data_IF_054388884186
#
_entry.id   IF_054388884186
#
_cell.length_a   1.000
_cell.length_b   1.000
_cell.length_c   1.000
_cell.angle_alpha   90.00
_cell.angle_beta   90.00
_cell.angle_gamma   90.00
#
_symmetry.space_group_name_H-M   'P 1'
#
loop_
_entity.id
_entity.type
_entity.pdbx_description
1 polymer ?
#
# COMPACT_ATOMS: atom_id res chain seq x y z
N UNK A 1 -11.12 24.40 -0.10
CA UNK A 1 -11.25 24.16 -1.84
C UNK A 1 -11.10 22.73 -2.38
N UNK A 2 -11.75 22.17 -3.37
CA UNK A 2 -11.37 20.94 -3.62
C UNK A 2 -10.67 21.53 -5.20
N UNK A 3 -9.57 20.85 -5.24
CA UNK A 3 -8.51 20.33 -6.55
C UNK A 3 -9.09 20.34 -7.17
N UNK A 4 -9.03 20.55 -8.60
CA UNK A 4 -9.61 20.04 -9.67
C UNK A 4 -8.18 20.44 -10.83
N UNK A 5 -8.04 19.42 -11.79
CA UNK A 5 -7.23 18.98 -12.96
C UNK A 5 -7.64 19.81 -13.68
N UNK A 6 -6.57 20.72 -14.41
CA UNK A 6 -6.98 21.39 -15.62
C UNK A 6 -6.90 20.81 -16.82
N UNK A 7 -6.50 19.41 -17.25
CA UNK A 7 -6.74 18.39 -17.98
C UNK A 7 -7.42 17.25 -17.70
N UNK A 8 -8.27 16.44 -18.68
CA UNK A 8 -8.35 15.03 -18.14
C UNK A 8 -8.07 13.70 -19.61
N UNK A 9 -8.61 12.56 -19.40
CA UNK A 9 -7.83 11.53 -20.59
C UNK A 9 -8.21 12.21 -21.68
N UNK A 10 -9.53 13.13 -21.97
CA UNK A 10 -9.88 13.45 -23.61
C UNK A 10 -8.41 14.51 -23.70
N UNK A 11 -7.71 14.90 -22.89
CA UNK A 11 -6.43 15.67 -23.30
C UNK A 11 -5.11 14.38 -23.70
N UNK A 12 -5.18 13.62 -23.41
CA UNK A 12 -4.15 12.48 -23.89
C UNK A 12 -4.74 11.70 -25.33
N UNK A 13 -3.74 11.96 -26.26
CA UNK A 13 -3.95 10.89 -27.01
C UNK A 13 -2.60 9.66 -27.58
N UNK A 14 -3.28 8.47 -27.52
CA UNK A 14 -2.82 7.20 -27.17
C UNK A 14 -2.56 6.75 -29.08
N UNK A 15 -1.20 6.62 -29.68
CA UNK A 15 -1.46 6.28 -31.08
C UNK A 15 -1.16 5.04 -31.03
N UNK A 16 -0.07 4.30 -30.08
CA UNK A 16 0.45 3.02 -30.20
C UNK A 16 0.60 2.63 -28.28
N UNK A 17 0.34 1.19 -28.33
CA UNK A 17 0.76 0.85 -27.03
C UNK A 17 0.90 -1.01 -27.29
N UNK A 18 2.12 -0.82 -27.06
CA UNK A 18 2.42 -2.39 -26.96
C UNK A 18 3.03 -3.63 -25.98
N UNK A 19 2.79 -4.37 -25.67
CA UNK A 19 3.46 -5.23 -24.51
C UNK A 19 5.12 -5.76 -25.13
N UNK A 20 6.22 -5.12 -24.71
CA UNK A 20 7.47 -5.19 -25.17
C UNK A 20 8.28 -6.16 -24.04
N UNK A 21 7.57 -6.96 -22.89
CA UNK A 21 7.93 -7.81 -22.03
C UNK A 21 6.79 -8.33 -21.37
N UNK A 22 6.95 -9.61 -21.29
CA UNK A 22 5.41 -10.00 -20.95
C UNK A 22 6.31 -11.56 -19.79
N UNK A 23 6.29 -10.91 -18.51
CA UNK A 23 6.79 -11.87 -17.87
C UNK A 23 5.91 -11.27 -16.54
N UNK A 24 6.39 -11.88 -15.13
CA UNK A 24 5.56 -11.59 -13.93
C UNK A 24 5.14 -10.08 -14.03
N UNK A 25 5.72 -9.22 -14.05
CA UNK A 25 5.20 -8.01 -14.36
C UNK A 25 5.18 -8.19 -15.75
N UNK A 26 4.06 -7.13 -16.21
CA UNK A 26 4.56 -6.69 -17.68
C UNK A 26 4.49 -5.21 -18.05
N UNK A 27 5.92 -4.74 -19.34
CA UNK A 27 6.38 -3.74 -19.76
C UNK A 27 5.43 -3.43 -21.32
N UNK A 28 4.83 -2.49 -20.84
CA UNK A 28 4.50 -1.40 -22.12
C UNK A 28 5.09 -0.28 -22.86
N UNK A 29 5.47 -0.48 -24.21
CA UNK A 29 6.06 0.92 -24.85
C UNK A 29 4.54 1.13 -25.22
N UNK A 30 4.50 2.51 -24.78
CA UNK A 30 3.06 3.57 -25.14
C UNK A 30 4.05 4.77 -26.00
N UNK A 31 3.47 5.14 -27.51
CA UNK A 31 3.55 6.45 -28.32
C UNK A 31 2.25 7.26 -27.82
N UNK A 32 2.74 8.38 -27.43
CA UNK A 32 1.22 9.37 -26.87
C UNK A 32 1.83 10.83 -27.17
N UNK A 33 0.84 11.86 -26.77
CA UNK A 33 1.42 13.14 -26.86
C UNK A 33 -0.55 13.63 -25.92
N UNK A 34 -0.06 14.74 -25.45
CA UNK A 34 -0.85 15.55 -24.56
C UNK A 34 -0.87 16.61 -24.58
N UNK A 35 -1.61 17.64 -23.96
CA UNK A 35 -2.09 18.83 -23.84
C UNK A 35 -1.25 19.56 -22.92
N UNK A 36 -0.51 20.50 -23.66
CA UNK A 36 0.49 21.92 -22.59
C UNK A 36 -0.17 22.72 -22.16
N UNK A 37 -0.03 22.90 -21.18
CA UNK A 37 -0.38 24.29 -19.78
C UNK A 37 -0.82 25.42 -21.18
N UNK A 38 -0.09 26.10 -22.17
CA UNK A 38 -0.43 26.44 -22.98
C UNK A 38 -1.66 26.06 -24.23
N UNK A 39 -2.07 25.23 -24.08
CA UNK A 39 -3.00 24.74 -24.94
C UNK A 39 -2.97 23.70 -25.90
N UNK A 40 -1.65 24.05 -26.41
CA UNK A 40 -0.96 23.21 -27.79
C UNK A 40 -1.16 21.89 -27.20
N UNK A 41 -0.60 20.67 -28.22
CA UNK A 41 -0.08 19.60 -28.46
C UNK A 41 1.00 19.74 -28.32
N UNK A 42 1.71 18.42 -27.31
CA UNK A 42 3.14 17.98 -27.25
C UNK A 42 3.36 17.48 -28.62
N UNK A 43 4.65 17.08 -28.85
CA UNK A 43 5.20 16.48 -29.70
C UNK A 43 4.75 14.81 -29.40
N UNK A 44 4.67 13.69 -30.59
CA UNK A 44 4.29 12.65 -30.20
C UNK A 44 6.09 12.09 -29.34
N UNK A 45 5.82 11.55 -28.36
CA UNK A 45 6.64 10.66 -26.91
C UNK A 45 6.47 9.44 -27.11
N UNK A 46 7.80 8.35 -26.36
CA UNK A 46 7.36 7.15 -26.19
C UNK A 46 7.51 7.76 -24.94
N UNK A 47 7.04 6.57 -24.33
CA UNK A 47 6.88 6.31 -22.84
C UNK A 47 7.19 4.43 -22.52
N UNK A 48 8.02 4.35 -21.22
CA UNK A 48 8.01 2.75 -20.91
C UNK A 48 7.05 2.57 -19.89
N UNK A 49 6.37 1.74 -19.83
CA UNK A 49 5.56 1.53 -17.78
C UNK A 49 5.52 0.12 -17.47
N UNK A 50 5.51 0.00 -16.38
CA UNK A 50 5.74 -1.44 -15.60
C UNK A 50 3.94 -1.29 -15.17
N UNK A 51 3.34 -2.73 -15.70
CA UNK A 51 2.20 -2.65 -15.78
C UNK A 51 1.70 -3.67 -14.59
N UNK A 52 1.15 -3.53 -13.50
CA UNK A 52 0.96 -4.36 -12.28
C UNK A 52 -0.62 -4.53 -11.94
N UNK A 53 -1.40 -5.48 -11.58
CA UNK A 53 -2.35 -5.75 -10.47
C UNK A 53 -2.45 -4.46 -9.22
N UNK A 54 -3.35 -4.11 -9.09
CA UNK A 54 -3.35 -3.16 -8.26
C UNK A 54 -3.17 -3.84 -6.75
N UNK A 55 -3.30 -3.09 -5.23
CA UNK A 55 -2.84 -3.98 -4.71
C UNK A 55 -3.56 -3.22 -3.20
N UNK A 56 -3.80 -3.82 -2.23
CA UNK A 56 -4.75 -3.52 -1.06
C UNK A 56 -3.48 -3.69 0.01
N UNK A 57 -3.61 -2.09 0.91
CA UNK A 57 -2.45 -1.93 2.56
C UNK A 57 -3.53 -1.92 3.30
N UNK A 58 -3.02 -2.64 4.54
CA UNK A 58 -3.78 -2.67 5.68
C UNK A 58 -2.88 -2.58 6.65
N UNK A 59 -2.92 -1.21 7.56
CA UNK A 59 -2.23 -0.72 8.70
C UNK A 59 -3.32 -1.26 10.45
N UNK A 60 -3.22 -2.53 10.35
CA UNK A 60 -3.60 -3.23 11.75
C UNK A 60 -3.48 -2.48 13.21
N UNK A 61 -4.90 -2.28 13.81
CA UNK A 61 -4.70 -1.75 14.73
C UNK A 61 -6.01 -2.28 15.92
N UNK A 62 -5.28 -2.68 17.07
CA UNK A 62 -5.63 -3.08 18.16
C UNK A 62 -6.25 -1.73 19.25
N UNK A 63 -7.67 -1.50 19.01
CA UNK A 63 -8.02 0.00 19.94
C UNK A 63 -7.97 -0.22 21.25
N UNK A 64 -8.03 -1.61 21.54
CA UNK A 64 -7.73 -1.55 23.19
C UNK A 64 -6.72 -1.70 23.97
N UNK A 65 -5.69 -2.64 23.17
CA UNK A 65 -4.53 -2.81 23.95
C UNK A 65 -3.50 -1.42 23.15
N UNK A 66 -3.88 -0.38 22.53
CA UNK A 66 -3.26 0.40 21.75
C UNK A 66 -2.27 0.22 21.04
N UNK A 67 -2.51 -0.66 20.33
CA UNK A 67 -1.45 -1.15 19.19
C UNK A 67 -1.11 -1.06 18.05
N UNK A 68 -0.04 -1.11 17.30
CA UNK A 68 -0.23 -1.39 16.10
C UNK A 68 0.39 -2.71 15.75
N UNK A 69 0.32 -3.76 14.73
CA UNK A 69 0.77 -4.64 14.63
C UNK A 69 1.42 -4.63 13.04
N UNK A 70 3.10 -4.55 12.90
CA UNK A 70 3.54 -3.89 11.59
C UNK A 70 4.12 -5.54 11.18
N UNK A 71 4.77 -5.76 9.63
CA UNK A 71 5.57 -6.83 9.32
C UNK A 71 6.69 -6.16 8.87
N UNK A 72 7.81 -7.22 9.29
CA UNK A 72 8.96 -6.89 8.33
C UNK A 72 9.37 -8.30 7.54
N UNK A 73 9.81 -8.05 6.09
CA UNK A 73 10.35 -8.61 4.96
C UNK A 73 11.17 -8.55 4.49
N UNK A 74 11.71 -9.70 3.41
CA UNK A 74 12.71 -9.24 2.42
C UNK A 74 12.33 -8.31 1.40
N UNK A 75 12.58 -7.52 0.58
CA UNK A 75 12.54 -6.85 -0.50
C UNK A 75 14.00 -6.43 -1.81
N UNK A 76 13.64 -7.39 -2.30
CA UNK A 76 15.03 -7.64 -3.66
C UNK A 76 15.61 -6.57 -4.31
N UNK A 77 14.58 -5.15 -4.40
CA UNK A 77 14.45 -4.14 -5.18
C UNK A 77 15.23 -2.73 -4.41
N UNK A 78 16.21 -2.88 -3.88
CA UNK A 78 16.54 -1.36 -2.81
C UNK A 78 17.78 -1.24 -3.07
N UNK A 79 18.69 -0.12 -2.82
CA UNK A 79 19.92 0.01 -3.22
C UNK A 79 20.66 -0.76 -2.15
N UNK A 80 21.71 -0.80 -2.56
CA UNK A 80 23.14 -1.60 -2.05
C UNK A 80 23.89 -1.33 -0.37
N UNK A 81 22.98 0.41 -0.17
CA UNK A 81 23.62 0.51 1.20
C UNK A 81 22.14 0.51 1.96
N UNK A 82 21.08 -0.19 2.06
CA UNK A 82 20.03 -0.23 2.58
C UNK A 82 19.92 -1.66 2.87
N UNK A 83 18.89 -1.77 3.96
CA UNK A 83 18.60 -3.19 4.47
C UNK A 83 17.76 -3.75 3.79
N UNK A 84 17.73 -4.98 3.13
CA UNK A 84 16.77 -5.21 2.25
C UNK A 84 15.04 -5.95 3.29
N UNK A 85 15.48 -5.88 4.32
CA UNK A 85 14.38 -6.44 5.04
C UNK A 85 13.45 -5.00 5.63
N UNK A 86 12.32 -4.92 5.35
CA UNK A 86 11.99 -3.41 5.66
C UNK A 86 10.46 -3.81 6.51
N UNK A 87 10.24 -2.70 7.14
CA UNK A 87 9.21 -2.70 8.23
C UNK A 87 8.30 -2.33 7.37
N UNK A 88 7.04 -3.10 7.25
CA UNK A 88 6.05 -2.79 5.89
C UNK A 88 4.41 -2.88 7.09
N UNK A 89 3.60 -2.17 6.27
CA UNK A 89 2.13 -3.05 6.02
C UNK A 89 1.69 -4.11 5.73
N UNK A 90 0.87 -4.75 6.32
CA UNK A 90 0.01 -5.38 5.40
C UNK A 90 -0.07 -5.75 4.29
N UNK A 91 0.08 -6.37 2.89
CA UNK A 91 -0.05 -6.14 1.61
C UNK A 91 0.11 -7.07 0.80
N UNK A 92 -0.92 -7.24 0.07
CA UNK A 92 -1.74 -7.72 -1.18
C UNK A 92 -1.98 -7.53 -2.36
N UNK A 93 -1.59 -8.20 -3.15
CA UNK A 93 -1.89 -7.97 -4.98
C UNK A 93 -3.86 -8.07 -5.04
N UNK A 94 -4.46 -7.58 -5.62
CA UNK A 94 -5.60 -7.67 -5.99
C UNK A 94 -5.95 -8.45 -7.13
N UNK A 95 -6.65 -10.18 -6.88
CA UNK A 95 -6.79 -10.55 -7.98
C UNK A 95 -7.63 -10.34 -8.67
N UNK A 96 -8.14 -10.99 -9.94
CA UNK A 96 -9.76 -10.90 -10.98
C UNK A 96 -10.92 -10.91 -9.98
N UNK A 97 -12.10 -10.12 -9.64
CA UNK A 97 -12.99 -10.21 -9.21
C UNK A 97 -13.19 -10.46 -7.59
N UNK A 98 -11.52 -10.03 -6.82
CA UNK A 98 -11.68 -9.79 -5.58
C UNK A 98 -12.41 -8.60 -4.93
N UNK A 99 -13.05 -8.85 -4.14
CA UNK A 99 -13.46 -7.32 -3.63
C UNK A 99 -12.25 -6.86 -2.49
N UNK A 100 -11.81 -5.84 -2.72
CA UNK A 100 -11.03 -4.85 -1.16
C UNK A 100 -11.09 -6.04 -0.08
N UNK A 101 -12.11 -5.96 0.80
CA UNK A 101 -12.24 -5.88 1.89
C UNK A 101 -11.92 -7.81 2.29
N UNK A 102 -12.11 -8.70 1.44
CA UNK A 102 -11.49 -9.95 1.32
C UNK A 102 -10.38 -10.19 0.87
N UNK A 103 -9.33 -9.10 0.01
CA UNK A 103 -8.03 -9.36 -0.04
C UNK A 103 -7.45 -8.74 1.41
N UNK A 104 -8.17 -7.53 2.12
CA UNK A 104 -7.65 -6.92 3.01
C UNK A 104 -7.70 -8.79 4.28
N UNK A 105 -8.60 -8.77 4.52
CA UNK A 105 -8.88 -10.02 5.44
C UNK A 105 -7.95 -11.25 5.28
N UNK A 106 -7.59 -11.74 4.16
CA UNK A 106 -7.57 -12.54 3.79
C UNK A 106 -5.62 -12.04 4.05
N UNK A 107 -5.27 -11.44 3.36
CA UNK A 107 -3.53 -10.85 3.94
C UNK A 107 -3.32 -10.60 5.20
N UNK A 108 -4.27 -9.84 5.71
CA UNK A 108 -4.10 -9.95 6.91
C UNK A 108 -3.87 -11.48 7.97
N UNK A 109 -4.03 -12.17 7.04
CA UNK A 109 -4.66 -13.60 8.03
C UNK A 109 -3.11 -14.30 7.66
N UNK A 110 -3.16 -14.34 6.17
CA UNK A 110 -1.73 -14.74 5.84
C UNK A 110 -0.23 -14.23 6.00
N UNK A 111 -0.16 -13.17 5.93
CA UNK A 111 1.26 -12.01 6.82
C UNK A 111 1.04 -11.83 8.16
N UNK A 112 0.07 -11.94 8.99
CA UNK A 112 0.23 -11.59 10.23
C UNK A 112 -0.38 -12.61 11.15
N UNK A 113 -1.62 -13.79 10.98
CA UNK A 113 -2.24 -14.55 11.67
C UNK A 113 -3.45 -14.14 13.02
N UNK A 114 -3.62 -12.70 11.93
CA UNK A 114 -4.85 -12.17 12.75
C UNK A 114 -6.18 -11.83 11.85
N UNK A 115 -7.40 -12.30 12.44
CA UNK A 115 -8.47 -11.97 11.65
C UNK A 115 -8.85 -10.08 12.05
N UNK A 116 -9.28 -9.89 11.08
CA UNK A 116 -10.03 -8.11 11.01
C UNK A 116 -11.35 -8.26 11.31
N UNK A 117 -12.30 -7.66 12.44
CA UNK A 117 -13.08 -6.89 12.89
C UNK A 117 -13.89 -6.10 12.13
N UNK A 118 -13.18 -4.86 11.79
CA UNK A 118 -13.26 -4.02 11.19
C UNK A 118 -12.72 -2.96 10.52
N UNK A 119 -12.87 -3.10 8.91
CA UNK A 119 -11.76 -2.14 7.87
C UNK A 119 -12.47 -0.69 7.74
N UNK A 120 -11.70 0.27 7.70
CA UNK A 120 -11.71 1.94 7.89
C UNK A 120 -11.09 1.78 6.60
N UNK A 121 -11.53 2.46 5.25
CA UNK A 121 -10.92 3.41 4.25
C UNK A 121 -9.85 4.60 4.57
N UNK A 122 -8.89 4.57 4.56
CA UNK A 122 -8.01 5.43 4.41
C UNK A 122 -7.97 6.45 3.44
N UNK A 123 -7.23 6.00 2.16
CA UNK A 123 -6.92 6.56 1.38
C UNK A 123 -6.31 5.70 0.25
N UNK A 124 -6.20 6.12 -1.46
CA UNK A 124 -5.39 5.58 -2.50
C UNK A 124 -4.49 6.73 -2.56
N UNK A 125 -3.40 5.80 -3.61
CA UNK A 125 -2.57 6.33 -4.38
C UNK A 125 -1.89 5.67 -4.97
N UNK A 126 -1.10 6.43 -5.89
CA UNK A 126 -0.20 5.74 -7.03
C UNK A 126 1.21 5.82 -6.58
N UNK A 127 2.03 4.62 -6.55
CA UNK A 127 3.55 4.65 -5.97
C UNK A 127 4.44 5.46 -6.64
N UNK A 128 4.76 4.87 -7.69
CA UNK A 128 5.49 5.62 -9.05
C UNK A 128 4.64 6.02 -10.34
N UNK A 129 4.21 6.92 -10.48
CA UNK A 129 2.85 7.56 -11.78
C UNK A 129 3.78 7.84 -13.11
N UNK A 130 5.47 8.01 -12.73
CA UNK A 130 6.20 7.97 -13.96
C UNK A 130 7.08 6.96 -14.51
N UNK A 131 6.32 5.77 -14.16
CA UNK A 131 6.87 4.64 -15.08
C UNK A 131 6.17 3.23 -14.41
N UNK A 132 5.25 3.23 -13.36
CA UNK A 132 4.47 2.33 -12.75
C UNK A 132 2.97 2.25 -12.47
N UNK A 133 2.25 1.89 -13.63
CA UNK A 133 0.85 1.52 -13.68
C UNK A 133 0.46 0.82 -12.35
N UNK A 134 -0.07 1.25 -11.30
CA UNK A 134 -0.51 0.60 -10.25
C UNK A 134 -1.58 1.51 -9.19
N UNK A 135 -2.73 0.96 -8.78
CA UNK A 135 -2.77 1.77 -7.64
C UNK A 135 -3.08 0.93 -6.15
N UNK A 136 -2.78 1.69 -4.91
CA UNK A 136 -2.74 1.19 -3.84
C UNK A 136 -3.82 2.15 -3.00
N UNK A 137 -4.84 0.83 -2.78
CA UNK A 137 -5.84 1.40 -1.42
C UNK A 137 -5.33 0.79 0.20
N UNK A 138 -5.12 1.94 0.92
CA UNK A 138 -4.78 1.84 2.28
C UNK A 138 -6.12 1.92 2.87
N UNK A 139 -6.18 0.69 3.90
CA UNK A 139 -7.09 0.72 4.83
C UNK A 139 -6.35 0.64 6.31
N UNK A 140 -7.23 0.95 7.53
CA UNK A 140 -7.15 0.71 8.62
C UNK A 140 -7.70 -0.69 9.37
N UNK A 141 -7.25 -1.48 9.44
CA UNK A 141 -7.92 -3.18 9.95
C UNK A 141 -7.96 -3.53 11.80
N UNK A 142 -9.10 -3.40 11.97
CA UNK A 142 -9.45 -3.28 13.93
C UNK A 142 -8.80 -4.91 13.68
N UNK A 143 -7.94 -5.38 14.97
CA UNK A 143 -7.80 -6.52 15.55
C UNK A 143 -7.62 -6.55 17.07
N UNK A 144 -7.56 -8.15 17.09
CA UNK A 144 -7.22 -8.44 18.57
C UNK A 144 -5.52 -8.62 18.56
N UNK A 145 -4.38 -8.19 19.31
CA UNK A 145 -3.44 -8.25 19.25
C UNK A 145 -2.97 -8.83 20.34
N UNK A 146 -3.69 -9.38 21.32
CA UNK A 146 -3.80 -10.10 22.88
C UNK A 146 -2.73 -11.64 22.55
N UNK A 147 -3.50 -12.57 21.39
CA UNK A 147 -2.81 -13.62 21.03
C UNK A 147 -1.92 -13.64 19.84
N UNK A 148 -1.36 -12.82 19.43
CA UNK A 148 -0.36 -11.92 18.28
C UNK A 148 1.09 -13.33 18.82
N UNK A 149 1.95 -14.26 18.41
CA UNK A 149 2.92 -14.79 18.76
C UNK A 149 3.90 -13.37 17.90
N UNK A 150 4.75 -13.28 18.81
CA UNK A 150 5.82 -12.34 17.72
C UNK A 150 7.24 -13.53 16.85
N UNK A 151 6.92 -14.35 17.76
CA UNK A 151 8.29 -15.40 17.55
C UNK A 151 7.88 -16.50 16.17
N UNK A 152 6.62 -16.14 16.07
CA UNK A 152 6.12 -16.80 14.53
C UNK A 152 6.62 -15.77 13.34
N UNK A 153 7.14 -17.21 12.56
CA UNK A 153 7.49 -17.23 11.29
C UNK A 153 6.19 -17.13 10.51
N UNK A 154 5.52 -16.31 9.45
CA UNK A 154 4.41 -15.71 8.89
C UNK A 154 4.60 -15.74 7.62
N UNK A 155 3.69 -16.15 6.58
CA UNK A 155 3.62 -15.94 4.60
C UNK A 155 3.57 -17.48 4.23
N UNK A 156 3.24 -16.61 2.91
CA UNK A 156 3.10 -18.65 2.13
C UNK A 156 4.11 -19.11 1.69
N UNK A 157 4.75 -20.35 1.59
CA UNK A 157 5.83 -20.91 1.37
C UNK A 157 5.90 -20.85 0.26
N UNK A 158 4.74 -21.15 -0.63
CA UNK A 158 4.30 -21.68 -2.32
C UNK A 158 4.89 -19.78 -2.64
N UNK A 159 4.98 -18.65 -1.70
CA UNK A 159 5.46 -17.12 -2.17
C UNK A 159 6.46 -16.95 -2.05
N UNK A 160 7.57 -18.16 -1.43
CA UNK A 160 8.35 -17.67 -1.00
C UNK A 160 8.99 -16.60 0.45
N UNK A 161 7.68 -16.52 0.99
CA UNK A 161 7.86 -15.49 2.21
C UNK A 161 7.87 -15.64 3.41
N UNK A 162 9.13 -14.87 4.01
CA UNK A 162 9.69 -15.01 5.84
C UNK A 162 9.02 -13.97 6.11
N UNK A 163 8.07 -13.35 7.32
CA UNK A 163 7.59 -12.24 7.29
C UNK A 163 7.86 -12.39 8.71
N UNK A 164 8.09 -11.31 9.54
CA UNK A 164 8.11 -11.12 11.13
C UNK A 164 7.27 -9.99 11.83
N UNK A 165 6.59 -10.07 12.64
CA UNK A 165 5.72 -9.74 12.98
C UNK A 165 6.43 -8.32 14.07
N UNK A 166 5.94 -7.04 14.29
CA UNK A 166 6.55 -5.92 15.52
C UNK A 166 5.33 -5.13 15.88
N UNK A 167 4.97 -5.61 17.23
CA UNK A 167 3.98 -4.70 17.69
C UNK A 167 4.43 -3.88 18.69
N UNK A 168 3.91 -2.31 18.28
CA UNK A 168 4.34 -1.20 18.79
C UNK A 168 3.03 0.23 18.94
N UNK A 169 3.65 0.12 20.25
CA UNK A 169 2.65 1.47 21.08
C UNK A 169 1.96 2.44 20.34
N UNK A 170 0.91 2.87 20.18
CA UNK A 170 0.42 3.67 19.50
C UNK A 170 1.33 5.04 19.51
N UNK A 171 1.89 5.42 20.29
CA UNK A 171 2.75 6.70 21.11
C UNK A 171 3.86 6.30 20.55
N UNK A 172 4.34 5.40 19.19
CA UNK A 172 5.81 5.12 18.98
C UNK A 172 6.03 5.99 17.69
N UNK A 173 4.61 5.88 17.35
CA UNK A 173 4.47 6.08 15.67
C UNK A 173 5.21 7.46 15.08
N UNK A 174 5.27 8.07 16.12
CA UNK A 174 6.11 9.85 15.78
C UNK A 174 7.47 9.38 16.16
N UNK A 175 7.86 8.52 16.63
CA UNK A 175 9.29 8.09 16.73
C UNK A 175 9.95 6.87 15.86
N UNK A 176 8.72 6.12 15.62
CA UNK A 176 8.91 5.37 14.46
C UNK A 176 9.20 6.24 12.42
N UNK A 177 8.25 7.59 12.25
CA UNK A 177 8.29 8.39 11.12
C UNK A 177 9.69 8.68 11.49
N UNK A 178 10.49 9.04 12.24
CA UNK A 178 11.54 9.78 12.68
C UNK A 178 12.80 8.91 12.22
N UNK A 179 12.44 7.77 12.00
CA UNK A 179 13.40 6.49 12.04
C UNK A 179 13.09 6.62 10.34
N UNK A 180 14.70 6.06 9.58
CA UNK A 180 15.02 5.04 8.38
C UNK A 180 13.82 4.02 8.15
N UNK A 181 12.72 4.68 7.94
CA UNK A 181 11.80 3.69 7.19
C UNK A 181 11.15 3.82 5.78
N UNK A 182 11.86 3.32 4.68
CA UNK A 182 11.75 3.48 3.63
C UNK A 182 10.60 2.79 2.75
N UNK A 183 9.79 2.11 3.13
CA UNK A 183 8.39 1.85 2.42
C UNK A 183 7.83 2.82 2.46
N UNK A 184 7.34 3.73 1.76
CA UNK A 184 6.11 4.60 1.38
C UNK A 184 4.97 4.05 1.90
N UNK A 185 3.93 3.25 1.60
CA UNK A 185 3.25 2.54 2.24
C UNK A 185 3.33 2.75 3.70
N UNK A 186 3.88 2.07 4.24
CA UNK A 186 4.06 2.16 6.00
C UNK A 186 4.36 3.64 6.05
N UNK A 187 5.15 4.78 5.87
CA UNK A 187 5.34 6.15 6.33
C UNK A 187 3.87 6.81 5.88
N UNK A 188 3.09 6.54 4.72
CA UNK A 188 2.13 7.05 4.86
C UNK A 188 0.64 6.51 5.61
N UNK A 189 0.68 5.15 5.97
CA UNK A 189 -0.14 4.76 7.22
C UNK A 189 0.21 5.31 8.68
N UNK A 190 1.54 5.09 8.65
CA UNK A 190 1.74 5.73 10.06
C UNK A 190 1.34 7.10 10.08
N UNK A 191 2.04 8.32 9.26
CA UNK A 191 1.40 9.64 8.91
C UNK A 191 -0.18 10.09 9.10
N UNK A 192 -0.82 8.89 8.61
CA UNK A 192 -2.39 9.05 8.72
C UNK A 192 -2.73 8.46 9.85
N UNK A 193 -2.49 7.53 10.51
CA UNK A 193 -2.58 7.38 12.01
C UNK A 193 -2.22 8.46 12.94
N UNK A 194 -1.15 8.93 12.68
CA UNK A 194 -0.69 10.19 13.57
C UNK A 194 -1.77 11.26 13.31
N UNK A 195 -2.80 11.65 12.58
CA UNK A 195 -3.38 12.33 12.22
C UNK A 195 -5.24 12.06 12.74
N UNK A 196 -5.05 10.51 12.79
CA UNK A 196 -6.69 10.16 12.68
C UNK A 196 -6.94 9.18 13.65
N UNK A 197 -5.78 8.52 14.29
CA UNK A 197 -5.86 7.38 14.95
C UNK A 197 -6.42 7.57 16.46
N UNK A 198 -6.40 8.88 16.83
CA UNK A 198 -7.56 9.09 18.16
C UNK A 198 -8.90 8.81 17.87
N UNK A 199 -9.39 9.51 16.73
CA UNK A 199 -10.42 9.63 16.00
C UNK A 199 -10.72 8.08 15.90
N UNK A 200 -10.44 8.01 14.91
CA UNK A 200 -10.43 5.65 14.69
C UNK A 200 -10.66 5.20 15.75
N UNK A 201 -9.60 5.43 17.04
CA UNK A 201 -9.65 4.82 18.47
C UNK A 201 -11.19 4.91 18.97
N UNK A 202 -11.46 6.07 19.41
CA UNK A 202 -12.79 6.28 19.49
C UNK A 202 -14.02 5.70 19.22
N UNK A 203 -14.03 6.18 17.73
CA UNK A 203 -15.51 5.74 17.31
C UNK A 203 -15.41 4.01 17.02
N UNK A 204 -13.83 3.67 17.17
CA UNK A 204 -14.55 1.75 17.23
C UNK A 204 -14.77 1.41 18.84
N UNK A 205 -14.39 2.15 19.48
CA UNK A 205 -14.76 1.86 21.09
C UNK A 205 -15.92 1.84 21.69
N UNK A 206 -16.38 3.27 20.81
CA UNK A 206 -18.06 3.22 21.10
C UNK A 206 -18.86 2.56 20.43
N UNK A 207 -18.72 1.92 19.77
CA UNK A 207 -19.57 0.76 18.66
C UNK A 207 -19.48 -0.24 19.59
N UNK A 208 -18.20 -0.72 20.19
CA UNK A 208 -18.49 -1.77 21.56
C UNK A 208 -19.77 -1.77 22.34
N UNK A 209 -20.44 -0.95 22.59
CA UNK A 209 -20.86 -0.77 23.84
C UNK A 209 -22.48 -1.09 23.74
#
# INVERSE_FOLDING_TARGET
MKYKPTYHHSDVEVTKDEVVYDGFFKMHKRELRHRKFNGEWSEYMTREMMVRSDAICVLLFDPVLDKLLMIEQFRPCLPEHESPWLLEVVAGMVEEGEADEDVARREAFEEAGVEIKRLEYMFRFVPSPGGLVEHLRMYAGEIDSSAVDLEATLGLDEEHEDIKLHLFDTSDVMSLLEQEIVNASAIMALQWFALHGAKLKQKWLATNN
#
